data_IF_503565077477
#
_entry.id   IF_503565077477
#
_cell.length_a   1.000
_cell.length_b   1.000
_cell.length_c   1.000
_cell.angle_alpha   90.00
_cell.angle_beta   90.00
_cell.angle_gamma   90.00
#
_symmetry.space_group_name_H-M   'P 1'
#
loop_
_entity.id
_entity.type
_entity.pdbx_description
1 polymer ?
#
# COMPACT_ATOMS: atom_id res chain seq x y z
N UNK A 1 25.46 6.98 11.52
CA UNK A 1 23.87 6.67 11.58
C UNK A 1 23.30 6.84 12.86
N UNK A 2 22.65 7.76 12.88
CA UNK A 2 21.64 8.41 14.51
C UNK A 2 20.52 6.90 14.38
N UNK A 3 20.02 6.64 15.67
CA UNK A 3 18.59 5.92 15.74
C UNK A 3 18.42 6.25 17.21
N UNK A 4 16.69 6.65 16.24
CA UNK A 4 15.98 6.97 17.30
C UNK A 4 14.71 5.95 18.03
N UNK A 5 14.90 5.79 19.30
CA UNK A 5 13.77 4.54 20.10
C UNK A 5 13.88 5.14 21.30
N UNK A 6 12.97 4.44 22.12
CA UNK A 6 12.62 4.73 23.44
C UNK A 6 11.43 5.24 23.58
N UNK A 7 10.45 5.59 22.60
CA UNK A 7 9.13 6.00 22.43
C UNK A 7 8.19 5.60 21.13
N UNK A 8 7.35 5.95 21.37
CA UNK A 8 6.15 5.32 19.86
C UNK A 8 6.68 6.49 18.99
N UNK A 9 7.00 8.11 19.59
CA UNK A 9 6.98 9.11 18.69
C UNK A 9 8.21 8.97 18.93
N UNK A 10 9.58 8.52 19.16
CA UNK A 10 10.98 8.99 18.40
C UNK A 10 11.11 9.14 16.66
N UNK A 11 10.28 8.68 16.29
CA UNK A 11 10.94 8.61 14.70
C UNK A 11 10.30 10.39 14.20
N UNK A 12 9.19 11.08 15.43
CA UNK A 12 9.64 12.65 15.00
C UNK A 12 10.92 13.53 14.86
N UNK A 13 11.45 12.49 15.74
CA UNK A 13 13.19 13.44 16.32
C UNK A 13 13.94 13.35 14.37
N UNK A 14 13.89 12.09 13.53
CA UNK A 14 14.14 11.92 11.99
C UNK A 14 13.50 12.99 11.01
N UNK A 15 12.02 13.17 11.65
CA UNK A 15 11.67 13.63 10.67
C UNK A 15 12.14 15.39 11.00
N UNK A 16 12.54 15.69 12.22
CA UNK A 16 12.71 17.07 12.11
C UNK A 16 14.27 17.39 11.70
N UNK A 17 14.93 16.50 11.40
CA UNK A 17 16.67 16.63 11.12
C UNK A 17 16.58 17.90 9.85
N UNK A 18 17.66 18.46 9.56
CA UNK A 18 17.28 19.58 8.52
C UNK A 18 18.55 18.60 7.32
N UNK A 19 18.79 17.72 8.20
CA UNK A 19 19.98 16.71 6.73
C UNK A 19 19.61 15.92 6.21
N UNK A 20 17.90 15.87 6.32
CA UNK A 20 17.25 14.59 5.79
C UNK A 20 16.33 14.83 4.88
N UNK A 21 15.96 14.75 3.86
CA UNK A 21 15.25 15.33 2.28
C UNK A 21 14.15 14.35 2.54
N UNK A 22 14.29 12.73 2.28
CA UNK A 22 13.35 11.80 2.17
C UNK A 22 13.42 10.89 3.44
N UNK A 23 12.19 10.87 3.59
CA UNK A 23 11.45 9.51 5.00
C UNK A 23 11.18 8.52 4.16
N UNK A 24 11.35 7.53 4.11
CA UNK A 24 10.95 5.72 3.82
C UNK A 24 10.03 5.56 5.24
N UNK A 25 8.91 5.18 5.26
CA UNK A 25 7.84 4.21 5.68
C UNK A 25 7.68 3.24 5.73
N UNK A 26 8.53 2.30 6.55
CA UNK A 26 7.98 0.84 6.19
C UNK A 26 7.23 0.16 7.94
N UNK A 27 6.65 1.00 8.59
CA UNK A 27 5.90 0.97 9.97
C UNK A 27 4.68 -0.36 9.93
N UNK A 28 4.25 -0.13 10.95
CA UNK A 28 2.49 -1.11 10.85
C UNK A 28 1.85 0.20 10.25
N UNK A 29 0.58 -0.39 9.30
CA UNK A 29 -0.67 0.39 8.46
C UNK A 29 -0.83 1.09 9.23
N UNK A 30 -1.33 1.39 10.41
CA UNK A 30 -2.08 2.41 11.21
C UNK A 30 -1.04 3.78 11.18
N UNK A 31 0.09 3.68 11.54
CA UNK A 31 1.05 4.45 11.49
C UNK A 31 1.51 5.32 10.21
N UNK A 32 0.97 4.32 8.75
CA UNK A 32 1.77 5.07 7.82
C UNK A 32 0.97 6.56 7.37
N UNK A 33 -0.02 6.54 6.89
CA UNK A 33 -0.18 8.07 6.67
C UNK A 33 -0.43 9.45 8.17
N UNK A 34 -0.32 9.02 9.36
CA UNK A 34 0.33 10.02 10.28
C UNK A 34 1.64 10.64 10.31
N UNK A 35 2.47 9.46 10.21
CA UNK A 35 3.98 9.91 9.55
C UNK A 35 4.26 10.69 8.47
N UNK A 36 3.52 9.72 7.18
CA UNK A 36 3.63 10.78 6.11
C UNK A 36 3.34 11.96 6.01
N UNK A 37 2.63 12.75 6.98
CA UNK A 37 1.74 14.07 6.84
C UNK A 37 3.01 14.85 7.88
N UNK A 38 2.99 14.11 9.19
CA UNK A 38 4.40 15.19 9.84
C UNK A 38 5.27 15.03 8.90
N UNK A 39 6.00 14.01 8.40
CA UNK A 39 7.05 14.06 7.68
C UNK A 39 7.21 15.20 6.85
N UNK A 40 6.05 15.05 5.57
CA UNK A 40 5.82 16.51 4.79
C UNK A 40 5.44 17.80 5.50
N UNK A 41 5.18 17.98 6.67
CA UNK A 41 4.66 19.01 7.11
C UNK A 41 5.99 19.44 7.70
N UNK A 42 7.01 18.77 8.21
CA UNK A 42 8.72 19.32 8.26
C UNK A 42 9.45 19.37 7.58
N UNK A 43 8.86 19.13 5.71
CA UNK A 43 9.56 19.86 5.00
C UNK A 43 10.11 18.47 4.06
N UNK A 44 10.14 17.01 4.29
CA UNK A 44 10.47 15.76 3.78
C UNK A 44 9.39 15.46 2.67
N UNK A 45 10.45 14.78 1.61
CA UNK A 45 9.48 14.31 0.74
C UNK A 45 9.13 12.88 1.45
N UNK A 46 8.09 12.09 0.90
CA UNK A 46 7.68 10.61 1.67
C UNK A 46 7.81 9.19 0.53
N UNK A 47 7.95 8.21 1.06
CA UNK A 47 7.84 7.16 0.48
C UNK A 47 7.20 5.87 1.42
N UNK A 48 5.78 5.86 1.06
CA UNK A 48 5.02 5.01 1.84
C UNK A 48 5.30 3.58 1.69
N UNK A 49 5.51 2.35 2.20
CA UNK A 49 5.04 1.21 1.94
C UNK A 49 3.31 1.18 1.94
N UNK A 50 3.02 -0.21 1.05
CA UNK A 50 1.87 -0.90 1.26
C UNK A 50 1.15 -1.02 2.40
N UNK A 51 -0.54 -0.71 2.63
CA UNK A 51 -0.71 0.35 2.11
C UNK A 51 -0.69 1.90 2.75
N UNK A 52 -0.21 2.81 1.86
CA UNK A 52 -0.07 4.06 2.28
C UNK A 52 -1.48 4.54 3.13
N UNK A 53 -2.22 4.43 3.53
CA UNK A 53 -3.56 4.70 4.06
C UNK A 53 -4.63 3.62 4.49
N UNK A 54 -5.11 3.79 5.67
CA UNK A 54 -6.34 2.69 6.20
C UNK A 54 -7.64 3.52 5.66
N UNK A 55 -8.13 4.52 5.99
CA UNK A 55 -9.25 5.26 5.75
C UNK A 55 -9.54 6.21 4.40
N UNK A 56 -10.49 6.81 4.03
CA UNK A 56 -10.53 7.69 2.84
C UNK A 56 -10.00 9.26 3.85
N UNK A 57 -10.23 9.58 4.90
CA UNK A 57 -9.81 10.80 5.51
C UNK A 57 -8.34 10.61 5.59
N UNK A 58 -7.62 9.84 5.60
CA UNK A 58 -6.13 9.47 5.83
C UNK A 58 -5.55 9.45 4.23
N UNK A 59 -6.52 9.36 3.43
CA UNK A 59 -5.42 9.28 2.02
C UNK A 59 -5.92 10.74 1.62
N UNK A 60 -6.70 11.51 2.19
CA UNK A 60 -7.13 12.79 1.76
C UNK A 60 -5.90 13.64 2.77
N UNK A 61 -5.62 13.60 3.76
CA UNK A 61 -4.72 14.05 4.49
C UNK A 61 -3.42 13.84 4.25
N UNK A 62 -3.07 13.05 2.79
CA UNK A 62 -1.48 12.56 2.43
C UNK A 62 -1.65 13.48 1.08
N UNK A 63 -2.74 13.27 0.82
CA UNK A 63 -2.76 14.30 -1.11
C UNK A 63 -3.26 15.36 -0.79
N UNK A 64 -3.67 16.66 0.82
CA UNK A 64 -3.69 18.21 0.55
C UNK A 64 -2.56 18.08 1.37
N UNK A 65 -1.65 17.41 2.35
CA UNK A 65 -0.71 17.70 2.53
C UNK A 65 0.57 17.72 2.04
N UNK A 66 0.71 16.68 0.52
CA UNK A 66 1.39 16.74 -0.36
C UNK A 66 1.44 18.36 -1.23
N UNK A 67 0.13 18.39 -1.17
CA UNK A 67 -0.18 19.78 -2.17
C UNK A 67 0.42 21.08 -1.37
N UNK A 68 -0.17 21.41 -0.04
CA UNK A 68 0.12 21.91 1.24
C UNK A 68 1.86 22.10 0.83
N UNK A 69 2.71 21.52 1.08
CA UNK A 69 4.23 21.41 1.10
C UNK A 69 4.66 21.30 0.26
N UNK A 70 4.39 21.07 -1.16
CA UNK A 70 5.13 20.57 -2.52
C UNK A 70 6.38 19.71 -2.09
N UNK A 71 5.67 18.81 -1.34
CA UNK A 71 6.39 17.43 -1.28
C UNK A 71 5.95 16.82 -1.41
N UNK A 72 6.52 15.38 -2.59
CA UNK A 72 6.56 14.20 -3.02
C UNK A 72 5.80 13.37 -1.97
N UNK A 73 4.69 12.75 -1.72
CA UNK A 73 4.06 11.71 -1.72
C UNK A 73 4.11 10.25 -2.05
N UNK A 74 4.64 9.22 -2.15
CA UNK A 74 4.76 8.15 -2.82
C UNK A 74 4.61 6.64 -2.30
N UNK A 75 3.61 6.15 -2.22
CA UNK A 75 2.95 4.88 -2.32
C UNK A 75 4.52 3.55 -2.68
N UNK A 76 4.82 2.71 -2.35
CA UNK A 76 6.00 2.10 -3.02
C UNK A 76 5.29 0.89 -3.12
N UNK A 77 4.10 0.80 -4.48
CA UNK A 77 3.54 -0.49 -4.82
C UNK A 77 4.42 -0.91 -5.75
N UNK A 78 5.37 -2.16 -4.65
CA UNK A 78 5.99 -3.05 -5.29
C UNK A 78 5.54 -3.97 -6.78
N UNK A 79 4.69 -4.20 -6.62
CA UNK A 79 3.85 -5.09 -8.32
C UNK A 79 3.89 -4.90 -8.92
N UNK A 80 4.22 -3.30 -9.36
CA UNK A 80 4.60 -2.43 -10.46
C UNK A 80 5.45 -2.74 -11.21
N UNK A 81 6.85 -3.27 -10.32
CA UNK A 81 8.03 -3.34 -10.97
C UNK A 81 8.61 -4.57 -10.97
N UNK A 82 7.89 -5.65 -10.71
CA UNK A 82 7.65 -6.89 -10.91
C UNK A 82 7.95 -7.26 -12.22
N UNK A 83 8.86 -8.12 -12.60
CA UNK A 83 9.82 -8.97 -13.94
C UNK A 83 8.36 -8.95 -15.42
N UNK A 84 7.17 -9.54 -15.08
CA UNK A 84 6.05 -10.13 -15.74
C UNK A 84 5.17 -8.53 -15.50
N UNK A 85 4.92 -8.05 -14.45
CA UNK A 85 3.97 -6.63 -14.54
C UNK A 85 4.77 -5.63 -15.82
N UNK A 86 6.11 -5.33 -15.43
CA UNK A 86 6.88 -4.65 -16.24
C UNK A 86 6.52 -4.68 -17.76
N UNK A 87 7.29 -6.36 -18.11
CA UNK A 87 6.90 -7.14 -19.03
C UNK A 87 5.40 -6.32 -19.93
N UNK A 88 4.63 -6.93 -19.36
CA UNK A 88 3.08 -6.87 -19.67
C UNK A 88 2.81 -4.93 -19.62
N UNK A 89 3.58 -4.19 -19.34
CA UNK A 89 3.37 -2.59 -19.56
C UNK A 89 4.10 -2.60 -20.56
N UNK A 90 5.07 -2.38 -21.16
CA UNK A 90 5.96 -2.31 -22.06
C UNK A 90 5.02 -3.07 -23.11
N UNK A 91 5.16 -4.43 -23.58
CA UNK A 91 4.08 -4.72 -24.53
C UNK A 91 3.07 -4.15 -24.79
N UNK A 92 1.81 -3.68 -23.67
CA UNK A 92 0.86 -2.43 -23.76
C UNK A 92 1.34 -1.66 -24.34
N UNK A 93 2.36 -0.50 -24.29
CA UNK A 93 3.19 0.11 -25.01
C UNK A 93 3.78 0.03 -26.21
N UNK A 94 4.07 -1.22 -26.42
CA UNK A 94 4.40 -1.09 -27.93
C UNK A 94 3.08 -1.59 -28.49
N UNK A 95 2.07 -1.64 -27.84
CA UNK A 95 0.87 -2.12 -29.39
C UNK A 95 0.74 -3.93 -29.26
N UNK A 96 1.30 -4.26 -28.35
CA UNK A 96 1.88 -6.02 -29.17
C UNK A 96 -0.11 -6.27 -28.14
N UNK A 97 -0.65 -5.70 -27.87
CA UNK A 97 -1.95 -6.09 -27.26
C UNK A 97 -3.34 -5.41 -28.09
N UNK A 98 -2.75 -4.48 -28.70
CA UNK A 98 -3.68 -3.87 -29.36
C UNK A 98 -4.36 -2.72 -28.60
N UNK A 99 -5.67 -2.34 -28.58
CA UNK A 99 -6.72 -2.00 -27.95
C UNK A 99 -6.80 -2.62 -26.35
N UNK A 100 -6.45 -2.66 -25.87
CA UNK A 100 -6.97 -3.13 -24.20
C UNK A 100 -8.10 -2.91 -23.84
N UNK A 101 -9.19 -3.61 -23.53
CA UNK A 101 -10.36 -3.22 -23.02
C UNK A 101 -10.57 -4.42 -21.75
N UNK A 102 -10.18 -4.95 -21.22
CA UNK A 102 -9.90 -5.73 -19.94
C UNK A 102 -8.56 -6.00 -19.12
N UNK A 103 -8.69 -5.77 -17.87
CA UNK A 103 -7.39 -6.04 -17.32
C UNK A 103 -7.64 -6.84 -16.13
N UNK A 104 -7.12 -8.45 -15.88
CA UNK A 104 -7.46 -8.47 -14.76
C UNK A 104 -6.02 -8.98 -13.38
N UNK A 105 -5.92 -8.22 -12.46
CA UNK A 105 -4.83 -8.20 -11.60
C UNK A 105 -5.50 -9.34 -10.31
N UNK A 106 -4.70 -10.27 -9.54
CA UNK A 106 -4.83 -10.21 -8.38
C UNK A 106 -3.90 -10.53 -7.42
N UNK A 107 -3.86 -10.95 -6.78
CA UNK A 107 -3.12 -10.89 -5.41
C UNK A 107 -3.19 -12.34 -4.36
N UNK A 108 -2.51 -13.13 -4.36
CA UNK A 108 -3.43 -14.55 -4.30
C UNK A 108 -2.23 -15.48 -3.30
N UNK A 109 -2.40 -15.46 -2.16
CA UNK A 109 -1.75 -16.75 -1.45
C UNK A 109 -2.24 -17.52 -0.85
N UNK A 110 -1.33 -18.94 -0.56
CA UNK A 110 -2.00 -19.58 0.39
C UNK A 110 -0.54 -19.19 1.80
N UNK A 111 -1.69 -18.65 2.41
CA UNK A 111 -1.11 -18.71 3.63
C UNK A 111 -0.93 -19.18 5.41
N UNK A 112 -1.49 -20.69 4.78
CA UNK A 112 -1.87 -21.59 5.72
C UNK A 112 -0.38 -21.98 6.93
N UNK A 113 0.65 -22.16 5.57
CA UNK A 113 2.18 -22.14 6.99
C UNK A 113 2.39 -20.77 7.74
N UNK A 114 1.81 -19.95 7.28
CA UNK A 114 2.49 -18.31 7.65
C UNK A 114 1.62 -18.05 9.00
N UNK A 115 0.34 -18.64 8.92
CA UNK A 115 -0.64 -18.37 10.11
C UNK A 115 0.14 -18.48 11.72
N UNK A 116 0.70 -19.56 12.15
CA UNK A 116 1.36 -19.13 13.28
C UNK A 116 2.09 -17.73 13.66
N UNK A 117 2.51 -17.44 12.19
CA UNK A 117 3.29 -16.03 12.66
C UNK A 117 2.67 -15.11 12.89
N UNK A 118 1.45 -15.28 12.45
CA UNK A 118 0.24 -13.83 12.36
C UNK A 118 -0.03 -13.79 14.17
N UNK A 119 0.62 -14.44 14.51
CA UNK A 119 -0.65 -14.98 15.97
C UNK A 119 0.38 -13.64 16.44
N UNK A 120 -0.44 -12.48 17.20
CA UNK A 120 0.06 -11.57 18.20
C UNK A 120 0.47 -10.69 17.16
N UNK A 121 0.34 -10.57 15.87
CA UNK A 121 0.43 -9.74 15.06
C UNK A 121 -0.36 -8.63 15.41
N UNK A 122 0.12 -7.13 14.95
CA UNK A 122 -0.90 -6.32 14.33
C UNK A 122 -1.58 -6.23 12.98
N UNK A 123 -1.14 -7.04 12.14
CA UNK A 123 -1.80 -7.31 10.77
C UNK A 123 -3.28 -8.37 10.81
N UNK A 124 -3.17 -9.12 12.31
CA UNK A 124 -4.12 -10.24 12.78
C UNK A 124 -5.34 -9.54 13.28
N UNK A 125 -4.97 -7.93 14.23
CA UNK A 125 -6.04 -7.60 14.75
C UNK A 125 -6.78 -6.66 13.91
N UNK A 126 -5.85 -6.10 12.63
CA UNK A 126 -6.56 -5.88 11.47
C UNK A 126 -7.52 -6.91 10.84
N UNK A 127 -7.36 -7.89 10.41
CA UNK A 127 -8.19 -9.05 9.90
C UNK A 127 -9.35 -9.29 11.00
N UNK A 128 -9.70 -9.25 12.50
CA UNK A 128 -10.42 -9.16 12.76
C UNK A 128 -11.64 -8.36 12.94
N UNK A 129 -11.00 -7.45 12.27
CA UNK A 129 -11.86 -6.10 12.35
C UNK A 129 -12.36 -5.59 10.86
N UNK A 130 -11.66 -6.27 9.99
CA UNK A 130 -11.80 -5.81 8.34
C UNK A 130 -12.09 -7.32 7.72
N UNK A 131 -13.14 -7.11 6.82
CA UNK A 131 -13.37 -7.91 5.48
C UNK A 131 -12.53 -7.38 4.29
N UNK A 132 -12.12 -8.00 3.40
CA UNK A 132 -11.58 -7.42 2.14
C UNK A 132 -10.09 -7.98 1.46
N UNK A 133 -9.73 -7.36 0.80
CA UNK A 133 -8.59 -7.46 0.20
C UNK A 133 -7.87 -6.11 0.69
N UNK A 134 -6.90 -6.60 1.93
CA UNK A 134 -6.08 -5.54 2.40
C UNK A 134 -4.95 -5.25 1.42
N UNK A 135 -4.19 -5.96 0.31
CA UNK A 135 -3.39 -5.95 -0.93
C UNK A 135 -4.22 -4.91 -2.40
N UNK A 136 -5.14 -4.82 -2.36
CA UNK A 136 -5.67 -4.63 -3.97
C UNK A 136 -5.26 -4.16 -4.58
N UNK A 137 -4.22 -3.07 -3.80
CA UNK A 137 -3.18 -2.13 -5.05
C UNK A 137 -1.81 -3.19 -5.64
N UNK A 138 -1.81 -4.62 -5.28
CA UNK A 138 -1.02 -5.00 -5.87
C UNK A 138 -1.34 -5.67 -7.57
N UNK A 139 -2.73 -5.84 -6.99
CA UNK A 139 -3.30 -6.44 -8.33
C UNK A 139 -3.77 -4.96 -9.07
N UNK A 140 -4.28 -3.64 -8.88
CA UNK A 140 -4.53 -2.66 -9.29
C UNK A 140 -3.69 -1.92 -9.69
N UNK A 141 -2.44 -1.77 -9.20
CA UNK A 141 -0.96 -1.32 -9.24
C UNK A 141 -1.35 -1.34 -11.45
N UNK A 142 -0.35 -2.28 -11.34
CA UNK A 142 0.18 -3.08 -12.53
C UNK A 142 -1.67 -2.99 -13.55
N UNK A 143 -2.39 -3.27 -13.14
CA UNK A 143 -3.97 -2.82 -14.07
C UNK A 143 -3.97 -1.64 -14.62
N UNK A 144 -3.65 -0.42 -13.50
CA UNK A 144 -3.96 0.73 -14.19
C UNK A 144 -2.98 1.48 -14.28
N UNK A 145 -1.42 0.50 -14.67
CA UNK A 145 -0.21 1.33 -15.20
C UNK A 145 -0.57 0.68 -16.61
N UNK A 146 -1.29 -0.17 -17.17
CA UNK A 146 -1.33 -0.83 -18.48
C UNK A 146 -2.71 0.04 -19.07
N UNK A 147 -4.03 0.29 -18.37
CA UNK A 147 -4.82 1.00 -18.95
C UNK A 147 -4.37 2.88 -18.54
N UNK A 148 -3.59 2.76 -18.52
CA UNK A 148 -3.38 4.32 -18.54
C UNK A 148 -4.55 5.16 -17.29
N UNK A 149 -4.41 4.62 -15.86
CA UNK A 149 -5.51 5.44 -15.57
C UNK A 149 -4.34 6.70 -14.66
N UNK A 150 -5.08 7.82 -14.99
CA UNK A 150 -5.03 9.39 -14.48
C UNK A 150 -3.75 9.97 -15.80
N UNK A 151 -3.51 8.97 -16.98
CA UNK A 151 -2.48 8.95 -17.99
C UNK A 151 -3.05 9.46 -18.97
N UNK A 152 -4.84 9.49 -18.98
CA UNK A 152 -5.31 8.82 -20.72
C UNK A 152 -6.90 8.60 -20.42
N UNK A 153 -6.89 7.67 -19.03
CA UNK A 153 -8.14 7.09 -18.67
C UNK A 153 -8.45 7.19 -17.36
N UNK A 154 -9.42 6.99 -17.26
CA UNK A 154 -9.75 6.95 -15.54
C UNK A 154 -11.02 6.27 -14.86
N UNK A 155 -10.70 5.94 -13.90
CA UNK A 155 -11.65 4.97 -13.19
C UNK A 155 -13.23 6.15 -12.78
N UNK A 156 -13.93 5.10 -13.07
CA UNK A 156 -15.60 5.30 -13.52
C UNK A 156 -16.41 5.09 -12.28
N UNK A 157 -16.32 3.69 -12.19
CA UNK A 157 -17.13 3.38 -11.54
C UNK A 157 -16.27 1.95 -10.55
N UNK A 158 -16.27 2.13 -8.99
CA UNK A 158 -15.76 0.65 -8.21
C UNK A 158 -17.34 -0.37 -8.08
N UNK A 159 -16.75 -1.26 -7.65
CA UNK A 159 -17.63 -2.01 -7.30
C UNK A 159 -17.01 -3.62 -6.12
N UNK A 160 -17.19 -3.43 -4.96
CA UNK A 160 -16.42 -4.36 -4.00
C UNK A 160 -17.34 -5.43 -3.44
N UNK A 161 -17.18 -6.95 -3.22
CA UNK A 161 -17.52 -7.70 -2.95
C UNK A 161 -16.68 -8.60 -2.53
N UNK A 162 -16.93 -9.70 -1.00
CA UNK A 162 -16.39 -10.51 -0.27
C UNK A 162 -17.15 -11.66 -0.57
N UNK A 163 -16.17 -12.50 0.46
CA UNK A 163 -16.38 -13.98 0.46
C UNK A 163 -16.96 -14.47 1.91
N UNK A 164 -17.19 -15.47 2.52
CA UNK A 164 -16.98 -16.21 4.05
C UNK A 164 -15.46 -16.29 4.20
N UNK A 165 -15.09 -15.96 4.86
CA UNK A 165 -13.41 -16.17 5.83
C UNK A 165 -13.99 -17.66 6.02
N UNK A 166 -13.18 -18.87 5.15
CA UNK A 166 -13.42 -20.14 5.59
C UNK A 166 -12.25 -21.06 5.93
N UNK A 167 -10.62 -20.26 5.26
CA UNK A 167 -9.37 -20.57 6.10
C UNK A 167 -9.02 -20.71 7.24
N UNK A 168 -9.22 -19.57 7.86
CA UNK A 168 -8.44 -19.38 9.16
C UNK A 168 -9.70 -20.22 9.79
N UNK A 169 -10.60 -20.15 10.09
CA UNK A 169 -11.58 -21.25 10.96
C UNK A 169 -11.20 -22.54 10.66
N UNK A 170 -10.91 -22.88 9.03
CA UNK A 170 -10.66 -24.76 9.50
C UNK A 170 -8.95 -25.08 9.70
N UNK A 171 -8.38 -23.61 9.79
CA UNK A 171 -7.03 -23.78 10.43
C UNK A 171 -6.93 -24.36 11.77
N UNK A 172 -7.90 -23.27 12.28
CA UNK A 172 -7.72 -23.20 13.63
C UNK A 172 -8.73 -24.39 14.26
N UNK A 173 -9.33 -25.10 13.40
CA UNK A 173 -10.15 -26.05 13.66
C UNK A 173 -9.34 -27.80 13.09
N UNK A 174 -8.19 -27.65 12.66
CA UNK A 174 -7.38 -28.84 12.62
C UNK A 174 -6.27 -28.23 13.44
N UNK A 175 -6.02 -27.79 14.49
CA UNK A 175 -4.88 -27.75 15.21
C UNK A 175 -5.10 -27.80 16.98
N UNK A 176 -6.71 -27.98 16.76
CA UNK A 176 -7.33 -28.47 18.17
C UNK A 176 -7.98 -29.94 17.84
#
# INVERSE_FOLDING_TARGET
>A
VASYSGSEEAWKQLCERDDIDLVYIATDWKHHAAMGVYAMEHGKHVAIEVPAAMTLDEIWQLINTSEKTRKHCMQLENCVYDFFELTSLNMAQQGVFGEVLHVEGSYIHNLEDFWPEYWNNWRMDYNHLHRGDVYATHGMGPACQVLNIHRGDRMKTLVSMDTKAVNGPAYIKKQT
#
